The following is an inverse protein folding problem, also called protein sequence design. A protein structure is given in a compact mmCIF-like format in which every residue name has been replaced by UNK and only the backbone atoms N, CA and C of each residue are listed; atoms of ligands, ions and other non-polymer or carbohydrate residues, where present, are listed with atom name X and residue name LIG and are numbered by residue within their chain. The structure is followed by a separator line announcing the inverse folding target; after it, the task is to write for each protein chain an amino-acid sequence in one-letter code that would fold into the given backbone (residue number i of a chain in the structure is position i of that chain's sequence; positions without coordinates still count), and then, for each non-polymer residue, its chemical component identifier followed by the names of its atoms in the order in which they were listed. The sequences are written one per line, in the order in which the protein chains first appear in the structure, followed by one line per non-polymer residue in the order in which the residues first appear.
data_IF_426378819634
#
_entry.id   IF_426378819634
#
_cell.length_a   1.000
_cell.length_b   1.000
_cell.length_c   1.000
_cell.angle_alpha   90.00
_cell.angle_beta   90.00
_cell.angle_gamma   90.00
#
_symmetry.space_group_name_H-M   'P 1'
#
loop_
_entity.id
_entity.type
_entity.pdbx_description
1 polymer ?
#
# COMPACT_ATOMS: atom_id res chain seq x y z
N UNK A 1 -16.45 -4.57 -12.15
CA UNK A 1 -15.59 -3.60 -11.14
C UNK A 1 -14.17 -4.29 -11.53
N UNK A 2 -13.17 -3.34 -11.01
CA UNK A 2 -11.90 -2.99 -11.21
C UNK A 2 -10.82 -4.29 -11.05
N UNK A 3 -10.30 -4.89 -11.37
CA UNK A 3 -8.91 -5.83 -11.22
C UNK A 3 -7.99 -4.89 -10.36
N UNK A 4 -7.34 -5.83 -9.39
CA UNK A 4 -5.98 -4.91 -9.03
C UNK A 4 -5.26 -5.91 -9.91
N UNK A 5 -4.05 -4.93 -9.88
CA UNK A 5 -2.61 -4.95 -10.41
C UNK A 5 -1.63 -4.89 -9.49
N UNK A 6 -0.88 -5.78 -10.34
CA UNK A 6 0.62 -5.46 -9.71
C UNK A 6 1.55 -4.24 -10.06
N UNK A 7 1.22 -3.31 -8.79
CA UNK A 7 1.92 -1.78 -9.30
C UNK A 7 3.45 -2.04 -9.60
N UNK A 8 3.79 -2.98 -8.73
CA UNK A 8 5.70 -2.69 -8.46
C UNK A 8 5.71 -4.26 -8.38
N UNK A 9 7.35 -4.49 -9.13
CA UNK A 9 7.66 -5.93 -8.89
C UNK A 9 9.31 -5.66 -9.41
N UNK A 10 9.88 -5.62 -8.55
CA UNK A 10 11.38 -5.62 -8.87
C UNK A 10 12.15 -6.62 -9.26
N UNK A 11 11.48 -7.88 -9.09
CA UNK A 11 12.46 -9.20 -9.28
C UNK A 11 13.21 -9.90 -8.22
N UNK A 12 12.56 -9.02 -7.04
CA UNK A 12 13.34 -9.40 -5.61
C UNK A 12 12.95 -10.44 -5.10
N UNK A 13 11.54 -10.43 -5.38
CA UNK A 13 10.60 -10.98 -4.47
C UNK A 13 8.87 -10.49 -3.38
N UNK A 14 9.53 -9.25 -3.39
CA UNK A 14 8.31 -8.10 -2.92
C UNK A 14 7.57 -7.55 -4.05
N UNK A 15 6.28 -7.94 -4.15
CA UNK A 15 4.85 -7.82 -4.51
C UNK A 15 4.44 -6.55 -4.37
N UNK A 16 3.94 -4.90 -5.00
CA UNK A 16 3.09 -4.86 -4.59
C UNK A 16 1.82 -4.86 -5.43
N UNK A 17 0.56 -4.98 -5.14
CA UNK A 17 -0.80 -4.77 -5.45
C UNK A 17 -1.66 -3.48 -5.40
N UNK A 18 -1.74 -2.97 -6.16
CA UNK A 18 -2.82 -2.07 -6.10
C UNK A 18 -4.25 -1.77 -6.74
N UNK A 19 -5.52 -1.73 -6.24
CA UNK A 19 -6.91 -2.10 -6.51
C UNK A 19 -7.77 -0.45 -6.13
N UNK A 20 -7.73 0.23 -7.17
CA UNK A 20 -8.49 1.35 -7.07
C UNK A 20 -10.27 1.06 -6.69
N UNK A 21 -10.86 1.85 -5.67
CA UNK A 21 -12.27 1.23 -5.03
C UNK A 21 -13.06 2.42 -5.61
N UNK A 22 -14.41 2.06 -5.38
CA UNK A 22 -15.11 2.94 -6.09
C UNK A 22 -15.65 3.93 -5.02
N UNK A 23 -15.35 4.08 -3.93
CA UNK A 23 -15.00 5.49 -2.84
C UNK A 23 -13.67 6.14 -2.93
N UNK A 24 -12.96 6.01 -4.05
CA UNK A 24 -11.09 7.07 -3.97
C UNK A 24 -10.86 6.52 -3.11
N UNK A 25 -11.07 5.37 -2.54
CA UNK A 25 -9.48 4.48 -1.70
C UNK A 25 -8.97 3.48 -2.71
N UNK A 26 -8.12 3.37 -2.30
CA UNK A 26 -7.21 1.78 -2.64
C UNK A 26 -7.04 0.92 -1.67
N UNK A 27 -7.64 -0.07 -2.25
CA UNK A 27 -6.55 -1.46 -1.49
C UNK A 27 -5.32 -2.01 -2.05
N UNK A 28 -4.47 -2.22 -1.28
CA UNK A 28 -3.14 -2.55 -1.32
C UNK A 28 -2.71 -4.27 -0.82
N UNK A 29 -1.93 -4.65 -1.58
CA UNK A 29 -1.29 -5.97 -1.17
C UNK A 29 -0.10 -5.45 -1.29
N UNK A 30 0.90 -6.29 -0.32
CA UNK A 30 2.15 -6.64 -0.21
C UNK A 30 2.24 -7.69 0.01
N UNK A 31 2.92 -8.34 -1.10
CA UNK A 31 3.19 -9.98 -1.37
C UNK A 31 4.74 -10.51 -1.17
N UNK A 32 4.84 -11.20 -0.22
CA UNK A 32 6.49 -11.60 0.12
C UNK A 32 6.61 -13.11 -0.52
N UNK A 33 7.20 -12.87 -1.75
CA UNK A 33 7.23 -14.60 -2.14
C UNK A 33 8.46 -15.41 -1.59
N UNK A 34 9.43 -14.61 -0.52
CA UNK A 34 10.91 -15.04 -0.02
C UNK A 34 10.55 -16.01 1.36
N UNK A 35 11.26 -16.54 1.81
CA UNK A 35 11.08 -17.30 2.54
C UNK A 35 11.20 -16.32 4.04
N UNK A 36 11.83 -15.77 3.97
CA UNK A 36 12.31 -14.60 5.21
C UNK A 36 11.61 -13.29 5.38
N UNK A 37 11.37 -12.87 6.16
CA UNK A 37 10.89 -11.26 6.35
C UNK A 37 11.57 -10.43 5.23
N UNK A 38 10.94 -9.48 4.46
CA UNK A 38 10.60 -8.33 4.01
C UNK A 38 9.90 -7.01 4.21
N UNK A 39 10.69 -5.83 3.61
CA UNK A 39 10.25 -5.14 3.79
C UNK A 39 9.43 -4.47 2.46
N UNK A 40 8.22 -4.16 2.90
CA UNK A 40 7.57 -3.48 1.38
C UNK A 40 7.21 -2.45 1.71
N UNK A 41 7.22 -1.28 0.49
CA UNK A 41 7.16 0.15 0.39
C UNK A 41 6.67 0.29 -0.57
N UNK A 42 5.75 1.18 -0.78
CA UNK A 42 4.82 2.27 -1.95
C UNK A 42 4.70 3.43 -1.55
N UNK A 43 4.48 4.15 -2.80
CA UNK A 43 4.04 6.03 -2.38
C UNK A 43 2.84 5.90 -3.16
N UNK A 44 1.91 6.79 -2.45
CA UNK A 44 0.79 7.22 -3.50
C UNK A 44 0.78 7.88 -5.10
N UNK A 45 1.78 8.21 -5.11
CA UNK A 45 1.40 8.15 -7.20
C UNK A 45 2.02 6.24 -7.22
N UNK A 46 2.86 5.46 -6.66
CA UNK A 46 2.78 4.04 -7.28
C UNK A 46 1.56 3.27 -7.30
N UNK A 47 0.32 3.90 -6.00
CA UNK A 47 -0.83 3.32 -6.51
C UNK A 47 -2.08 4.25 -6.99
N UNK A 48 -1.66 5.18 -7.42
CA UNK A 48 -2.67 6.63 -8.32
C UNK A 48 -3.38 6.90 -7.25
N UNK A 49 -2.90 7.54 -6.58
CA UNK A 49 -3.06 8.57 -5.47
C UNK A 49 -1.93 10.41 -5.72
N UNK A 50 -3.27 10.73 -5.20
CA UNK A 50 -2.19 12.28 -4.95
C UNK A 50 -1.48 12.02 -3.68
N UNK A 51 -0.61 13.50 -3.77
CA UNK A 51 0.24 13.62 -2.23
C UNK A 51 -0.49 14.21 -1.45
N UNK A 52 -0.71 13.74 -0.07
CA UNK A 52 -1.22 14.22 1.23
C UNK A 52 -1.56 13.18 2.41
N UNK A 53 -2.56 13.87 3.05
CA UNK A 53 -2.75 12.65 3.75
C UNK A 53 -3.66 11.89 3.77
N UNK A 54 -4.08 11.00 4.31
CA UNK A 54 -4.50 9.08 4.43
C UNK A 54 -4.82 8.65 5.46
N UNK A 55 -5.80 8.07 5.80
CA UNK A 55 -6.13 6.72 6.44
C UNK A 55 -5.78 5.79 6.51
N UNK A 56 -4.52 5.11 6.80
CA UNK A 56 -4.28 3.39 5.85
C UNK A 56 -4.96 2.69 6.96
N UNK A 57 -5.62 1.96 6.88
CA UNK A 57 -6.32 0.91 7.69
C UNK A 57 -5.57 -0.47 6.77
N UNK A 58 -5.79 -1.05 8.03
CA UNK A 58 -5.04 -2.68 8.01
C UNK A 58 -6.25 -3.37 8.39
N UNK A 59 -6.34 -4.19 7.11
CA UNK A 59 -7.39 -4.99 7.25
C UNK A 59 -7.47 -6.35 7.75
N UNK A 60 -6.20 -6.65 7.91
CA UNK A 60 -6.28 -7.95 9.01
C UNK A 60 -5.86 -7.61 10.56
N UNK A 61 -5.74 -6.64 11.09
CA UNK A 61 -6.02 -5.83 12.36
C UNK A 61 -6.97 -5.31 12.68
N UNK A 62 -7.82 -4.95 11.44
CA UNK A 62 -8.74 -3.83 11.93
C UNK A 62 -8.37 -2.54 12.13
N UNK A 63 -6.73 -2.06 12.36
CA UNK A 63 -6.33 -0.68 13.12
C UNK A 63 -6.06 0.10 12.19
N UNK A 64 -6.52 1.54 12.40
CA UNK A 64 -6.18 2.83 11.17
C UNK A 64 -5.22 3.62 11.69
N UNK A 65 -4.14 3.76 11.15
CA UNK A 65 -2.87 5.24 11.13
C UNK A 65 -3.34 6.35 9.99
N UNK A 66 -3.24 7.15 10.69
CA UNK A 66 -2.89 8.70 9.62
C UNK A 66 -1.41 8.74 8.89
N UNK A 67 -1.54 8.77 7.80
CA UNK A 67 0.23 8.58 6.90
C UNK A 67 -0.49 9.87 6.08
N UNK A 68 1.48 10.03 6.38
CA UNK A 68 1.50 11.83 5.20
C UNK A 68 2.32 11.38 4.18
N UNK A 69 2.00 11.27 2.39
CA UNK A 69 3.07 11.06 1.57
C UNK A 69 3.11 12.40 1.00
N UNK A 70 4.28 12.86 0.73
CA UNK A 70 3.92 14.62 0.42
C UNK A 70 4.56 14.39 -0.66
N UNK A 71 4.92 12.90 -1.60
CA UNK A 71 5.22 12.46 -3.24
C UNK A 71 6.71 12.16 -2.87
N UNK A 72 7.59 12.50 -2.19
CA UNK A 72 9.12 12.65 -2.01
C UNK A 72 9.11 10.99 -1.53
N UNK A 73 10.45 10.31 -2.05
CA UNK A 73 10.76 9.31 -1.62
C UNK A 73 11.00 9.12 -0.27
N UNK A 74 11.02 9.79 0.59
CA UNK A 74 11.33 9.86 1.73
C UNK A 74 9.57 9.66 2.61
N UNK A 75 8.52 9.53 2.40
CA UNK A 75 7.22 9.74 2.71
C UNK A 75 6.64 8.08 2.25
N UNK A 76 7.33 7.33 1.75
CA UNK A 76 6.71 5.93 1.39
C UNK A 76 5.81 5.16 2.55
N UNK A 77 4.87 4.78 2.48
CA UNK A 77 4.01 3.79 3.42
C UNK A 77 5.04 2.47 2.66
N UNK A 78 5.32 2.00 4.52
CA UNK A 78 6.57 0.91 4.54
C UNK A 78 5.65 -0.22 5.75
N UNK A 79 5.80 -1.27 5.45
CA UNK A 79 5.02 -2.30 6.05
C UNK A 79 6.00 -3.55 6.12
N UNK A 80 6.57 -3.99 7.54
CA UNK A 80 7.15 -5.72 7.32
C UNK A 80 6.64 -6.93 7.19
N UNK A 81 6.79 -7.32 6.25
CA UNK A 81 5.76 -8.74 5.57
C UNK A 81 6.56 -10.55 5.69
N UNK A 82 6.01 -11.03 6.62
CA UNK A 82 7.29 -12.04 7.01
C UNK A 82 7.13 -12.88 5.58
N UNK A 83 8.09 -14.02 5.82
CA UNK A 83 8.42 -15.12 4.66
C UNK A 83 6.68 -15.47 4.01
N UNK A 84 6.56 -15.55 2.58
CA UNK A 84 5.57 -16.02 2.07
C UNK A 84 3.97 -15.29 2.55
N UNK A 85 4.41 -13.84 3.58
CA UNK A 85 3.15 -13.38 3.96
C UNK A 85 2.59 -11.88 3.16
N UNK A 86 1.70 -12.09 3.17
CA UNK A 86 0.55 -11.24 2.73
C UNK A 86 0.37 -9.64 3.96
N UNK A 87 0.45 -8.60 3.70
CA UNK A 87 -0.38 -7.39 4.73
C UNK A 87 -0.86 -6.82 3.35
N UNK A 88 -2.56 -6.28 4.08
CA UNK A 88 -3.30 -5.80 3.13
C UNK A 88 -4.01 -4.65 4.15
N UNK A 89 -3.79 -3.68 2.92
CA UNK A 89 -4.18 -2.67 3.63
C UNK A 89 -5.14 -1.87 2.44
N UNK A 90 -6.20 -0.60 3.30
CA UNK A 90 -7.08 -0.12 2.76
C UNK A 90 -6.15 1.39 2.81
N UNK A 91 -5.99 2.25 2.12
CA UNK A 91 -5.63 3.72 1.84
C UNK A 91 -6.50 4.62 1.69
N UNK A 92 -6.84 5.11 2.34
CA UNK A 92 -8.04 6.16 2.04
C UNK A 92 -7.45 8.17 2.36
N UNK A 93 -7.58 8.55 0.92
CA UNK A 93 -7.10 9.74 1.19
C UNK A 93 -8.14 10.69 1.90
N UNK A 94 -7.59 11.62 2.61
CA UNK A 94 -8.44 12.86 3.38
C UNK A 94 -8.79 14.17 2.16
N UNK A 95 -9.76 14.44 2.25
CA UNK A 95 -10.11 15.86 1.41
C UNK A 95 -9.38 16.89 1.98
N UNK A 96 -8.34 17.54 1.15
CA UNK A 96 -7.65 19.06 1.57
C UNK A 96 -9.03 19.69 1.89
N UNK A 97 -9.55 20.00 3.05
CA UNK A 97 -10.61 21.20 3.34
C UNK A 97 -9.93 22.12 2.61
#
# INVERSE_FOLDING_TARGET
GVQGQVVLDRGYGMQVWAKPMADGSVAVALFNQRDSEMGGSVSWHEIGLDPGPATVRDLWLHEDTRHMDDGSYATRLQRDVPGHGVVMLRVTPQESG
#
